data_IF_203540790107
#
_entry.id   IF_203540790107
#
_cell.length_a   1.000
_cell.length_b   1.000
_cell.length_c   1.000
_cell.angle_alpha   90.00
_cell.angle_beta   90.00
_cell.angle_gamma   90.00
#
_symmetry.space_group_name_H-M   'P 1'
#
loop_
_entity.id
_entity.type
_entity.pdbx_description
1 polymer ?
#
# COMPACT_ATOMS: atom_id res chain seq x y z
N UNK A 1 11.82 -11.29 -2.92
CA UNK A 1 10.50 -11.87 -2.41
C UNK A 1 9.53 -10.46 -3.16
N UNK A 2 8.56 -10.71 -3.75
CA UNK A 2 7.57 -9.90 -4.29
C UNK A 2 6.25 -10.23 -4.29
N UNK A 3 5.73 -11.02 -3.19
CA UNK A 3 4.43 -11.32 -2.90
C UNK A 3 4.00 -11.63 -1.56
N UNK A 4 2.91 -11.12 -0.95
CA UNK A 4 3.20 -11.31 0.86
C UNK A 4 3.39 -12.81 1.26
N UNK A 5 2.85 -13.58 0.55
CA UNK A 5 3.24 -15.61 0.55
C UNK A 5 4.33 -15.59 0.96
N UNK A 6 5.33 -14.78 -0.40
CA UNK A 6 6.90 -15.66 -0.28
C UNK A 6 7.16 -14.83 1.35
N UNK A 7 7.02 -13.57 1.28
CA UNK A 7 7.37 -12.96 3.09
C UNK A 7 7.16 -13.72 4.06
N UNK A 8 5.89 -14.13 4.11
CA UNK A 8 5.10 -14.94 4.92
C UNK A 8 5.98 -16.58 5.35
N UNK A 9 6.34 -17.11 3.79
CA UNK A 9 7.05 -18.22 3.45
C UNK A 9 8.15 -17.90 4.67
N UNK A 10 9.19 -16.80 4.40
CA UNK A 10 10.56 -16.87 4.75
C UNK A 10 10.71 -16.50 6.24
N UNK A 11 9.95 -15.69 6.54
CA UNK A 11 9.31 -15.41 7.95
C UNK A 11 8.78 -17.00 8.64
N UNK A 12 8.25 -17.36 8.40
CA UNK A 12 7.72 -18.99 9.27
C UNK A 12 9.41 -19.62 9.07
N UNK A 13 10.42 -19.70 8.10
CA UNK A 13 11.51 -20.31 7.98
C UNK A 13 12.35 -19.78 8.75
N UNK A 14 12.42 -18.44 9.30
CA UNK A 14 13.89 -17.83 9.98
C UNK A 14 13.50 -18.18 11.39
N UNK A 15 12.12 -18.34 12.06
CA UNK A 15 11.25 -18.54 12.46
C UNK A 15 11.88 -17.11 14.13
N UNK A 16 11.35 -16.09 13.92
CA UNK A 16 12.21 -15.02 14.68
C UNK A 16 10.38 -14.03 14.64
N UNK A 17 10.37 -13.92 16.17
CA UNK A 17 9.51 -12.95 16.53
C UNK A 17 9.31 -11.77 16.20
N UNK A 18 11.01 -11.30 16.11
CA UNK A 18 11.00 -9.41 15.54
C UNK A 18 11.12 -9.10 14.28
N UNK A 19 10.74 -10.24 13.40
CA UNK A 19 10.61 -9.82 11.95
C UNK A 19 8.94 -9.82 11.68
N UNK A 20 8.79 -8.53 10.79
CA UNK A 20 7.31 -8.53 10.12
C UNK A 20 7.35 -8.04 8.73
N UNK A 21 6.30 -8.15 8.42
CA UNK A 21 5.86 -7.57 6.82
C UNK A 21 5.50 -6.13 6.84
N UNK A 22 5.82 -5.90 6.12
CA UNK A 22 5.58 -4.21 5.44
C UNK A 22 5.15 -4.65 4.05
N UNK A 23 3.70 -4.49 3.85
CA UNK A 23 3.10 -4.07 2.51
C UNK A 23 2.82 -2.53 1.17
N UNK A 24 3.16 -2.79 0.90
CA UNK A 24 2.82 -1.40 -0.47
C UNK A 24 1.83 -1.44 -1.23
N UNK A 25 0.66 -0.86 -1.16
CA UNK A 25 -0.57 -0.99 -2.39
C UNK A 25 -0.22 -1.05 -3.96
N UNK A 26 1.12 -0.37 -3.85
CA UNK A 26 1.49 0.01 -5.79
C UNK A 26 1.99 -1.56 -6.49
N UNK A 27 2.84 -2.17 -5.08
CA UNK A 27 3.46 -2.96 -5.11
C UNK A 27 2.34 -4.76 -5.55
N UNK A 28 1.95 -4.07 -4.43
CA UNK A 28 0.42 -6.10 -4.22
C UNK A 28 0.03 -5.58 -5.84
N UNK A 29 -0.36 -4.63 -6.24
CA UNK A 29 -2.05 -4.03 -7.41
C UNK A 29 -0.94 -4.30 -8.59
N UNK A 30 0.69 -4.85 -8.56
CA UNK A 30 1.66 -5.36 -9.65
C UNK A 30 1.30 -7.08 -9.40
N UNK A 31 1.80 -7.47 -8.34
CA UNK A 31 2.37 -8.92 -8.22
C UNK A 31 1.35 -9.47 -7.14
N UNK A 32 0.49 -8.95 -6.58
CA UNK A 32 -1.11 -9.95 -5.99
C UNK A 32 -1.91 -10.41 -6.99
N UNK A 33 -2.66 -11.11 -6.86
CA UNK A 33 -3.87 -11.93 -7.33
C UNK A 33 -5.13 -10.97 -6.56
N UNK A 34 -5.24 -9.80 -6.44
CA UNK A 34 -5.78 -9.06 -5.56
C UNK A 34 -5.18 -8.70 -4.69
N UNK A 35 -5.16 -7.33 -3.96
CA UNK A 35 -4.74 -6.64 -2.61
C UNK A 35 -5.71 -7.61 -1.25
N UNK A 36 -6.79 -8.30 -1.56
CA UNK A 36 -7.03 -8.48 -0.16
C UNK A 36 -6.42 -9.85 0.38
N UNK A 37 -6.06 -10.69 -1.06
CA UNK A 37 -5.04 -11.93 -0.94
C UNK A 37 -3.67 -11.55 -0.40
N UNK A 38 -2.84 -10.70 -0.69
CA UNK A 38 -1.75 -10.25 -0.48
C UNK A 38 -1.85 -10.14 1.07
N UNK A 39 -3.21 -9.02 1.54
CA UNK A 39 -3.30 -8.84 2.94
C UNK A 39 -3.59 -9.93 4.21
N UNK A 40 -4.31 -10.72 3.47
CA UNK A 40 -4.47 -12.36 3.98
C UNK A 40 -3.69 -13.15 4.52
N UNK A 41 -2.86 -13.08 3.39
CA UNK A 41 -1.52 -14.06 3.44
C UNK A 41 -0.42 -13.29 4.11
N UNK A 42 0.20 -12.20 4.73
CA UNK A 42 0.18 -11.28 5.62
C UNK A 42 0.04 -11.29 6.75
N UNK A 43 -1.46 -11.41 7.44
CA UNK A 43 -2.08 -11.34 8.68
C UNK A 43 -1.76 -11.38 9.65
N UNK A 44 -0.80 -12.27 9.98
CA UNK A 44 0.27 -12.18 11.70
C UNK A 44 1.05 -11.51 11.27
N UNK A 45 1.65 -10.94 10.65
CA UNK A 45 2.56 -10.63 10.11
C UNK A 45 3.00 -8.93 10.06
N UNK A 46 1.12 -8.72 9.64
CA UNK A 46 1.56 -7.36 9.04
C UNK A 46 1.77 -6.46 10.43
N UNK A 47 2.53 -5.44 9.97
CA UNK A 47 3.06 -4.12 10.58
C UNK A 47 2.61 -2.92 10.00
N UNK A 48 2.84 -2.83 9.09
CA UNK A 48 2.98 -1.46 8.24
C UNK A 48 2.23 -1.61 6.82
N UNK A 49 1.73 -0.55 6.23
CA UNK A 49 1.40 -0.40 5.02
C UNK A 49 1.52 0.86 4.15
N UNK A 50 2.09 0.72 2.93
CA UNK A 50 2.52 2.00 2.09
C UNK A 50 0.64 2.25 1.55
N UNK A 51 0.25 3.05 1.60
CA UNK A 51 -0.84 3.54 0.71
C UNK A 51 -0.62 4.39 -0.33
N UNK A 52 -0.16 3.65 -1.28
CA UNK A 52 -0.02 4.31 -2.56
C UNK A 52 -0.97 3.78 -3.87
N UNK A 53 -1.01 4.56 -4.41
CA UNK A 53 -2.08 4.98 -5.78
C UNK A 53 -1.22 3.14 -6.72
N UNK A 54 -1.78 3.07 -8.08
CA UNK A 54 -1.38 2.20 -8.88
C UNK A 54 -0.17 2.79 -9.95
N UNK A 55 -0.53 4.31 -10.04
CA UNK A 55 0.58 5.16 -10.73
C UNK A 55 1.38 6.07 -9.99
N UNK A 56 1.52 5.57 -8.70
CA UNK A 56 2.57 6.32 -7.52
C UNK A 56 1.89 7.76 -7.09
N UNK A 57 0.84 8.22 -7.50
CA UNK A 57 0.23 9.66 -8.08
C UNK A 57 -0.79 9.61 -6.71
N UNK A 58 -1.89 10.47 -6.78
CA UNK A 58 -2.84 10.81 -5.81
C UNK A 58 -3.32 9.30 -5.54
N UNK A 59 -3.65 9.09 -4.42
CA UNK A 59 -4.20 7.96 -3.47
C UNK A 59 -6.32 8.28 -4.18
N UNK A 60 -6.65 7.72 -4.67
CA UNK A 60 -8.22 7.25 -5.77
C UNK A 60 -8.15 8.11 -6.32
N UNK A 61 -7.18 8.37 -7.07
CA UNK A 61 -7.10 8.85 -8.77
C UNK A 61 -6.68 8.26 -9.63
N UNK A 62 -6.35 6.79 -9.47
CA UNK A 62 -5.84 5.67 -9.82
C UNK A 62 -6.99 4.40 -10.34
N UNK A 63 -6.15 3.04 -10.41
CA UNK A 63 -7.00 1.56 -10.32
C UNK A 63 -7.05 1.05 -8.93
N UNK A 64 -6.29 1.40 -7.83
CA UNK A 64 -6.36 0.16 -6.53
C UNK A 64 -7.69 0.79 -6.44
N UNK A 65 -8.22 -0.92 -5.90
CA UNK A 65 -9.07 -1.21 -5.19
C UNK A 65 -9.05 -0.89 -3.54
N UNK A 66 -9.34 0.41 -3.37
CA UNK A 66 -9.51 0.75 -2.00
C UNK A 66 -10.43 0.29 -1.08
N UNK A 67 -11.75 -0.18 -1.61
CA UNK A 67 -12.90 -0.53 -0.70
C UNK A 67 -12.51 -2.36 -0.52
N UNK A 68 -11.91 -2.51 -1.22
CA UNK A 68 -10.96 -4.20 -0.86
C UNK A 68 -10.24 -4.16 0.07
N UNK A 69 -8.95 -3.45 0.28
CA UNK A 69 -8.08 -2.92 0.75
C UNK A 69 -8.52 -2.72 1.95
N UNK A 70 -9.40 -1.39 2.30
CA UNK A 70 -9.36 -0.69 3.91
C UNK A 70 -10.65 -2.00 3.92
N UNK A 71 -11.61 -2.62 3.11
CA UNK A 71 -12.75 -3.79 4.09
C UNK A 71 -11.74 -5.06 4.45
N UNK A 72 -10.75 -5.10 3.76
CA UNK A 72 -9.72 -6.40 4.16
C UNK A 72 -8.81 -6.12 5.45
N UNK A 73 -8.00 -5.23 5.09
CA UNK A 73 -7.46 -4.46 6.58
C UNK A 73 -8.38 -4.48 7.94
N UNK A 74 -9.72 -3.90 7.50
CA UNK A 74 -10.60 -4.26 9.06
C UNK A 74 -11.01 -5.88 9.42
N UNK A 75 -11.06 -6.50 8.34
CA UNK A 75 -11.53 -7.68 8.37
C UNK A 75 -10.51 -8.96 8.71
N UNK A 76 -9.33 -8.03 9.28
CA UNK A 76 -8.19 -8.89 9.68
C UNK A 76 -7.63 -8.22 11.00
N UNK A 77 -8.42 -6.96 11.53
CA UNK A 77 -8.01 -6.54 12.40
C UNK A 77 -6.85 -5.66 12.62
N UNK A 78 -6.50 -5.44 11.74
CA UNK A 78 -5.42 -4.77 11.60
C UNK A 78 -5.07 -3.31 12.59
N UNK A 79 -3.97 -3.39 12.94
CA UNK A 79 -3.48 -2.16 14.08
C UNK A 79 -1.87 -1.67 13.87
N UNK A 80 -1.78 -2.15 12.51
CA UNK A 80 -0.28 -1.38 12.45
C UNK A 80 -0.17 -0.12 11.82
N UNK A 81 0.78 0.74 11.15
CA UNK A 81 0.80 1.82 10.54
C UNK A 81 0.03 1.64 9.00
N UNK A 82 -0.30 2.76 8.66
CA UNK A 82 -0.85 3.02 7.84
C UNK A 82 -0.05 4.76 7.53
N UNK A 83 0.71 4.47 5.97
CA UNK A 83 1.48 5.51 5.49
C UNK A 83 0.94 6.07 4.14
N UNK A 84 0.59 7.26 3.61
CA UNK A 84 0.35 7.53 2.21
C UNK A 84 1.79 7.54 1.86
N UNK A 85 2.00 7.34 0.47
CA UNK A 85 3.13 7.30 -0.28
C UNK A 85 3.12 7.75 -1.56
N UNK A 86 3.65 8.56 -2.21
CA UNK A 86 3.30 9.15 -4.08
C UNK A 86 4.86 9.67 -3.95
N UNK A 87 4.87 9.52 -5.54
CA UNK A 87 6.33 9.80 -6.00
C UNK A 87 6.23 11.11 -6.75
N UNK A 88 6.24 12.26 -6.95
CA UNK A 88 6.13 13.61 -7.23
C UNK A 88 7.95 14.22 -7.83
N UNK A 89 7.21 14.26 -8.79
CA UNK A 89 8.52 15.20 -9.46
C UNK A 89 10.15 14.76 -9.16
N UNK A 90 9.67 13.19 -9.29
CA UNK A 90 11.17 12.30 -9.11
C UNK A 90 11.92 12.88 -10.35
N UNK A 91 13.43 12.34 -9.66
CA UNK A 91 14.80 12.55 -10.92
C UNK A 91 14.23 11.61 -12.16
N UNK A 92 14.56 11.29 -13.47
CA UNK A 92 14.32 10.42 -14.45
C UNK A 92 14.73 9.11 -14.24
N UNK A 93 16.08 8.88 -13.43
CA UNK A 93 16.44 7.68 -13.03
C UNK A 93 15.22 6.66 -12.39
N UNK A 94 15.03 7.91 -11.29
CA UNK A 94 14.19 6.83 -10.27
C UNK A 94 12.86 6.89 -11.10
N UNK A 95 12.48 7.51 -11.85
CA UNK A 95 10.91 7.38 -12.67
C UNK A 95 10.86 6.60 -13.73
N UNK A 96 11.93 6.17 -14.22
CA UNK A 96 12.17 5.04 -14.82
C UNK A 96 11.87 3.70 -14.45
N UNK A 97 12.75 3.45 -13.29
CA UNK A 97 13.03 2.30 -12.14
C UNK A 97 11.57 2.24 -11.71
N UNK A 98 10.63 2.99 -11.44
CA UNK A 98 9.17 3.01 -10.75
C UNK A 98 8.34 2.80 -11.90
N UNK A 99 8.71 2.80 -13.99
CA UNK A 99 7.58 3.29 -14.54
C UNK A 99 6.53 4.21 -14.70
N UNK A 100 6.82 5.43 -13.74
CA UNK A 100 6.31 6.92 -13.96
C UNK A 100 6.99 7.52 -15.65
N UNK A 101 6.33 7.87 -16.24
CA UNK A 101 6.39 7.89 -17.57
C UNK A 101 5.65 9.51 -18.02
N UNK A 102 4.85 9.88 -16.89
CA UNK A 102 4.21 10.99 -16.86
C UNK A 102 3.96 12.09 -15.66
N UNK A 103 4.37 13.33 -15.49
CA UNK A 103 3.57 13.49 -14.09
C UNK A 103 2.73 12.74 -13.52
N UNK A 104 2.40 12.68 -12.66
CA UNK A 104 1.29 11.82 -11.74
C UNK A 104 0.34 13.10 -10.90
N UNK A 105 1.09 14.17 -10.76
CA UNK A 105 0.37 15.19 -9.74
C UNK A 105 1.13 15.93 -9.94
N UNK A 106 0.83 17.66 -10.14
CA UNK A 106 1.00 18.78 -10.42
C UNK A 106 2.21 19.44 -9.12
N UNK A 107 1.87 18.70 -8.40
CA UNK A 107 2.80 19.16 -6.86
C UNK A 107 2.75 18.49 -5.63
N UNK A 108 3.47 18.45 -4.65
CA UNK A 108 3.10 17.63 -3.43
C UNK A 108 1.93 18.32 -2.53
N UNK A 109 1.55 19.59 -2.81
CA UNK A 109 0.38 20.16 -2.06
C UNK A 109 -0.83 19.62 -2.53
N UNK A 110 -1.31 19.19 -4.19
CA UNK A 110 -2.37 18.29 -4.40
C UNK A 110 -2.45 17.01 -4.20
N UNK A 111 -0.84 16.37 -3.86
CA UNK A 111 -1.51 15.09 -3.46
C UNK A 111 -2.03 15.13 -1.79
N UNK A 112 -1.45 16.17 -1.39
CA UNK A 112 -1.46 16.22 0.51
C UNK A 112 -3.38 16.42 0.65
N UNK A 113 -3.70 17.71 -0.68
CA UNK A 113 -4.78 18.22 -0.04
C UNK A 113 -5.92 16.85 -0.32
N UNK A 114 -6.11 16.14 -1.20
CA UNK A 114 -6.65 15.18 -1.95
C UNK A 114 -6.69 14.09 -1.23
N UNK A 115 -5.49 13.40 -1.72
CA UNK A 115 -4.88 12.16 -0.98
C UNK A 115 -5.30 11.42 0.23
N UNK A 116 -4.92 12.58 1.41
CA UNK A 116 -4.76 12.18 2.97
C UNK A 116 -5.89 12.42 3.34
N UNK A 117 -7.06 13.58 3.15
CA UNK A 117 -8.10 13.27 3.07
C UNK A 117 -9.19 12.09 2.74
N UNK A 118 -8.95 11.48 1.86
CA UNK A 118 -9.48 10.18 1.01
C UNK A 118 -8.87 9.09 2.01
N UNK A 119 -7.74 8.93 1.98
CA UNK A 119 -7.50 8.01 2.89
C UNK A 119 -8.10 8.09 4.27
N UNK A 120 -7.97 9.30 5.02
CA UNK A 120 -8.56 8.85 6.15
C UNK A 120 -9.93 8.80 6.51
N UNK A 121 -10.65 9.62 5.02
CA UNK A 121 -12.60 9.19 5.06
C UNK A 121 -12.54 7.12 4.84
N UNK A 122 -11.61 6.68 4.44
CA UNK A 122 -11.56 5.26 3.89
C UNK A 122 -11.16 4.86 5.03
N UNK A 123 -10.14 4.93 6.05
CA UNK A 123 -9.81 4.34 7.70
C UNK A 123 -11.13 4.32 8.73
N UNK A 124 -11.39 5.53 8.58
CA UNK A 124 -12.79 5.68 9.44
C UNK A 124 -13.92 5.18 8.73
N UNK A 125 -14.07 5.03 7.70
CA UNK A 125 -15.60 4.20 6.92
C UNK A 125 -15.28 3.07 7.70
N UNK A 126 -14.03 2.14 7.35
CA UNK A 126 -14.07 0.60 7.75
C UNK A 126 -13.74 0.71 9.24
N UNK A 127 -13.50 2.02 10.20
CA UNK A 127 -13.24 1.26 11.55
C UNK A 127 -11.79 1.25 12.02
N UNK A 128 -10.97 1.72 11.00
CA UNK A 128 -8.89 1.55 11.15
C UNK A 128 -8.82 2.54 12.40
N UNK A 129 -9.19 3.36 12.21
CA UNK A 129 -9.11 4.90 12.86
C UNK A 129 -10.20 5.43 13.70
#
# INVERSE_FOLDING_TARGET
INTAWQARELIERIGSDNIFIHLDTYHMNIEEKGAANGILAAREYLKYIHLSESDRGTPGEGCCDWDEIFATLAAVNFKGGLAMESFINMPPEISYGLSIWRPVAKNFKEVMDKGLPFLKNKSQQYGLI
#
